data_IF_052174658100
#
_entry.id   IF_052174658100
#
_cell.length_a   1.000
_cell.length_b   1.000
_cell.length_c   1.000
_cell.angle_alpha   90.00
_cell.angle_beta   90.00
_cell.angle_gamma   90.00
#
_symmetry.space_group_name_H-M   'P 1'
#
loop_
_entity.id
_entity.type
_entity.pdbx_description
1 polymer ?
#
# COMPACT_ATOMS: atom_id res chain seq x y z
N UNK A 1 -31.70 8.82 -92.04
CA UNK A 1 -32.84 9.43 -91.07
C UNK A 1 -33.34 8.35 -90.50
N UNK A 2 -33.45 7.72 -89.18
CA UNK A 2 -32.99 8.29 -88.38
C UNK A 2 -31.70 8.14 -87.20
N UNK A 3 -30.74 8.79 -86.70
CA UNK A 3 -31.15 9.77 -84.98
C UNK A 3 -31.02 8.68 -84.03
N UNK A 4 -30.27 8.77 -82.98
CA UNK A 4 -29.87 7.35 -82.03
C UNK A 4 -28.47 7.08 -81.17
N UNK A 5 -28.05 8.79 -81.10
CA UNK A 5 -27.12 8.42 -80.09
C UNK A 5 -27.82 8.28 -78.71
N UNK A 6 -27.54 7.26 -77.76
CA UNK A 6 -28.03 7.48 -76.46
C UNK A 6 -26.88 6.36 -75.60
N UNK A 7 -25.99 7.37 -75.35
CA UNK A 7 -24.83 7.22 -74.05
C UNK A 7 -25.66 6.69 -72.77
N UNK A 8 -25.46 5.58 -72.01
CA UNK A 8 -26.29 5.91 -70.87
C UNK A 8 -25.12 4.70 -70.05
N UNK A 9 -24.39 5.64 -69.23
CA UNK A 9 -24.48 5.89 -67.94
C UNK A 9 -23.65 5.06 -66.99
N UNK A 10 -22.19 5.23 -66.56
CA UNK A 10 -21.81 4.90 -65.18
C UNK A 10 -22.96 4.18 -64.44
N UNK A 11 -22.88 3.10 -64.38
CA UNK A 11 -23.19 2.70 -63.08
C UNK A 11 -22.34 2.72 -61.84
N UNK A 12 -21.56 3.80 -61.49
CA UNK A 12 -20.84 3.93 -60.63
C UNK A 12 -21.82 3.38 -59.25
N UNK A 13 -21.65 2.29 -58.88
CA UNK A 13 -22.01 1.80 -57.67
C UNK A 13 -21.16 2.24 -56.64
N UNK A 14 -21.55 3.37 -56.39
CA UNK A 14 -21.04 3.58 -54.37
C UNK A 14 -21.33 2.78 -53.54
N UNK A 15 -20.89 1.41 -53.17
CA UNK A 15 -21.37 0.80 -51.97
C UNK A 15 -21.18 1.41 -50.76
N UNK A 16 -21.84 2.72 -50.71
CA UNK A 16 -21.22 3.74 -48.97
C UNK A 16 -21.65 2.20 -47.97
N UNK A 17 -19.93 1.93 -47.48
CA UNK A 17 -20.09 1.10 -46.70
C UNK A 17 -20.18 2.28 -45.20
N UNK A 18 -21.98 2.09 -45.06
CA UNK A 18 -22.16 2.42 -43.46
C UNK A 18 -21.58 1.54 -42.68
N UNK A 19 -20.26 2.03 -41.99
CA UNK A 19 -19.79 1.98 -40.59
C UNK A 19 -20.70 2.13 -39.54
N UNK A 20 -21.87 0.85 -39.07
CA UNK A 20 -22.49 0.96 -38.19
C UNK A 20 -21.40 0.79 -36.90
N UNK A 21 -21.25 2.41 -36.26
CA UNK A 21 -20.83 2.53 -34.84
C UNK A 21 -22.17 1.88 -34.12
N UNK A 22 -21.38 0.75 -33.41
CA UNK A 22 -22.06 0.09 -32.28
C UNK A 22 -21.93 0.66 -30.97
N UNK A 23 -22.76 1.68 -30.63
CA UNK A 23 -22.76 2.55 -29.53
C UNK A 23 -23.30 1.42 -27.87
N UNK A 24 -22.39 0.83 -27.58
CA UNK A 24 -22.28 -0.18 -26.49
C UNK A 24 -22.53 1.05 -25.14
N UNK A 25 -23.21 1.55 -24.62
CA UNK A 25 -23.04 1.85 -23.48
C UNK A 25 -23.27 1.51 -22.12
N UNK A 26 -23.60 1.40 -20.95
CA UNK A 26 -23.29 1.09 -19.51
C UNK A 26 -24.59 1.61 -19.58
N UNK A 27 -25.63 0.70 -18.95
CA UNK A 27 -26.98 1.07 -18.45
C UNK A 27 -26.75 2.00 -16.60
N UNK A 28 -27.54 2.43 -16.45
CA UNK A 28 -26.98 3.41 -15.20
C UNK A 28 -27.70 2.67 -14.16
N UNK A 29 -28.12 1.38 -14.20
CA UNK A 29 -27.84 0.46 -12.94
C UNK A 29 -26.90 -0.14 -13.05
N UNK A 30 -26.22 -0.44 -14.17
CA UNK A 30 -25.02 -1.30 -13.58
C UNK A 30 -23.68 -0.49 -13.26
N UNK A 31 -23.95 0.91 -13.69
CA UNK A 31 -23.28 2.00 -12.61
C UNK A 31 -23.12 2.28 -11.26
N UNK A 32 -24.47 2.19 -11.31
CA UNK A 32 -24.55 2.23 -9.56
C UNK A 32 -24.46 1.43 -9.47
N UNK A 33 -24.46 0.09 -9.38
CA UNK A 33 -24.11 -1.37 -8.43
C UNK A 33 -22.69 -1.52 -8.45
N UNK A 34 -22.36 -0.87 -9.69
CA UNK A 34 -20.73 -0.70 -9.39
C UNK A 34 -20.16 0.43 -8.19
N UNK A 35 -20.58 1.52 -8.64
CA UNK A 35 -20.53 2.43 -7.57
C UNK A 35 -20.20 1.84 -5.87
N UNK A 36 -21.32 1.66 -5.80
CA UNK A 36 -21.91 0.87 -4.58
C UNK A 36 -21.12 -0.15 -3.75
N UNK A 37 -20.64 -0.87 -5.23
CA UNK A 37 -19.64 -2.03 -4.60
C UNK A 37 -18.35 -1.36 -4.44
N UNK A 38 -17.56 -0.84 -5.03
CA UNK A 38 -16.39 0.11 -5.18
C UNK A 38 -16.51 0.37 -3.75
N UNK A 39 -17.46 1.55 -3.25
CA UNK A 39 -17.48 2.48 -2.24
C UNK A 39 -17.30 2.35 -1.04
N UNK A 40 -18.46 0.65 -1.06
CA UNK A 40 -18.46 -0.51 -0.12
C UNK A 40 -17.03 -1.28 0.53
N UNK A 41 -16.15 -1.40 -0.58
CA UNK A 41 -15.08 -1.93 -0.87
C UNK A 41 -14.02 -1.03 0.18
N UNK A 42 -13.72 0.04 -0.26
CA UNK A 42 -12.68 1.22 -0.13
C UNK A 42 -13.26 1.72 1.53
N UNK A 43 -14.63 1.55 1.73
CA UNK A 43 -14.71 2.22 3.25
C UNK A 43 -13.76 0.88 4.34
N UNK A 44 -14.19 -0.54 3.74
CA UNK A 44 -13.90 -1.30 4.68
C UNK A 44 -12.25 -1.61 4.93
N UNK A 45 -11.52 -1.10 3.72
CA UNK A 45 -9.59 -1.15 3.30
C UNK A 45 -9.77 -0.30 4.29
N UNK A 46 -10.33 1.23 4.44
CA UNK A 46 -9.61 2.51 5.21
C UNK A 46 -9.89 1.95 6.64
N UNK A 47 -10.67 1.22 7.00
CA UNK A 47 -11.09 0.83 8.65
C UNK A 47 -9.94 -0.21 9.42
N UNK A 48 -9.99 -0.93 8.33
CA UNK A 48 -8.79 -2.12 8.74
C UNK A 48 -7.32 -1.50 8.65
N UNK A 49 -6.84 -0.64 7.49
CA UNK A 49 -4.95 -0.46 7.34
C UNK A 49 -4.92 0.73 8.77
N UNK A 50 -5.86 1.94 8.89
CA UNK A 50 -6.08 2.27 10.20
C UNK A 50 -6.02 2.15 11.51
N UNK A 51 -6.34 1.31 11.19
CA UNK A 51 -6.78 0.55 13.17
C UNK A 51 -5.39 -0.88 13.18
N UNK A 52 -5.25 -1.10 12.37
CA UNK A 52 -4.29 -2.42 12.65
C UNK A 52 -2.76 -2.33 12.65
N UNK A 53 -2.68 -0.80 11.21
CA UNK A 53 -1.04 -0.21 11.45
C UNK A 53 -1.33 0.61 12.81
N UNK A 54 -1.96 1.41 13.07
CA UNK A 54 -1.63 2.33 14.21
C UNK A 54 -1.63 1.83 15.91
N UNK A 55 -2.25 0.76 16.03
CA UNK A 55 -1.94 0.08 17.60
C UNK A 55 -0.84 -1.01 17.65
N UNK A 56 -0.19 -1.33 16.17
CA UNK A 56 0.94 -1.90 16.31
C UNK A 56 2.28 -0.79 16.37
N UNK A 57 2.42 0.00 15.75
CA UNK A 57 3.07 0.87 15.68
C UNK A 57 3.02 1.44 17.31
N UNK A 58 1.95 2.02 17.64
CA UNK A 58 1.72 2.42 18.95
C UNK A 58 2.01 1.62 20.21
N UNK A 59 2.20 0.44 19.86
CA UNK A 59 2.67 -1.05 21.00
C UNK A 59 4.06 -0.67 20.90
N UNK A 60 5.08 -1.23 19.84
CA UNK A 60 6.36 -0.88 18.99
C UNK A 60 7.16 0.43 19.84
N UNK A 61 6.27 1.45 19.76
CA UNK A 61 6.71 2.94 20.34
C UNK A 61 6.78 3.02 22.10
N UNK A 62 5.61 2.51 22.63
CA UNK A 62 5.47 1.62 24.31
C UNK A 62 6.52 1.08 24.99
N UNK A 63 6.80 -0.12 23.84
CA UNK A 63 8.19 -0.83 24.23
C UNK A 63 8.75 0.02 24.58
N UNK A 64 10.05 0.47 23.47
CA UNK A 64 10.75 1.44 22.74
C UNK A 64 10.78 2.31 23.87
N UNK A 65 9.83 3.06 24.26
CA UNK A 65 9.92 3.76 25.70
C UNK A 65 10.42 3.31 26.26
N UNK A 66 9.44 2.10 26.96
CA UNK A 66 9.37 1.03 28.40
C UNK A 66 11.41 1.20 28.80
N UNK A 67 11.29 0.29 27.17
CA UNK A 67 13.37 -0.29 27.10
C UNK A 67 14.27 1.00 27.49
N UNK A 68 14.04 2.01 26.64
CA UNK A 68 14.92 3.25 27.08
C UNK A 68 14.80 3.96 28.57
N UNK A 69 13.61 4.14 29.16
CA UNK A 69 13.59 4.33 30.46
C UNK A 69 14.30 3.35 31.32
N UNK A 70 14.11 1.79 31.20
CA UNK A 70 15.02 1.27 31.83
C UNK A 70 16.25 1.10 31.70
N UNK A 71 16.71 1.73 30.48
CA UNK A 71 18.53 2.04 30.27
C UNK A 71 18.76 3.26 31.22
N UNK A 72 17.96 3.92 31.25
CA UNK A 72 18.40 5.32 32.09
C UNK A 72 18.10 5.11 33.41
N UNK A 73 17.10 4.32 33.88
CA UNK A 73 17.35 3.71 35.36
C UNK A 73 18.53 3.14 35.96
N UNK A 74 18.71 2.15 35.09
CA UNK A 74 19.75 1.17 35.46
C UNK A 74 20.99 1.96 35.16
N UNK A 75 21.29 2.53 34.14
CA UNK A 75 21.92 3.99 33.78
C UNK A 75 22.95 5.00 35.15
N UNK A 76 21.79 5.43 35.85
CA UNK A 76 21.53 6.15 37.14
C UNK A 76 22.04 5.29 38.12
N UNK A 77 21.07 4.38 38.12
CA UNK A 77 21.32 3.73 39.85
C UNK A 77 22.59 2.69 39.64
N UNK A 78 23.34 2.00 38.95
CA UNK A 78 24.48 0.95 38.92
C UNK A 78 25.51 1.70 38.36
N UNK A 79 25.82 3.29 38.36
CA UNK A 79 27.40 3.93 37.78
C UNK A 79 28.27 3.05 36.90
N UNK A 80 27.54 2.13 35.68
CA UNK A 80 28.80 1.20 34.81
C UNK A 80 28.09 1.57 33.33
N UNK A 81 29.04 1.32 32.73
CA UNK A 81 28.89 1.51 30.81
C UNK A 81 27.28 0.91 30.45
N UNK A 82 26.26 1.03 30.65
CA UNK A 82 25.40 0.81 30.24
C UNK A 82 24.92 1.13 28.76
N UNK A 83 24.87 0.33 27.75
CA UNK A 83 24.61 0.85 26.21
C UNK A 83 23.47 0.03 25.82
N UNK A 84 22.25 0.76 24.74
CA UNK A 84 21.54 0.48 24.25
C UNK A 84 22.22 0.29 23.06
N UNK A 85 21.20 -0.57 21.97
CA UNK A 85 21.68 -0.45 20.71
C UNK A 85 20.07 -0.87 19.89
N UNK A 86 19.52 -0.02 19.55
CA UNK A 86 18.21 -0.27 18.92
C UNK A 86 18.59 -0.69 16.85
N UNK A 87 18.45 -1.44 16.25
CA UNK A 87 18.41 -1.81 15.14
C UNK A 87 16.97 -2.84 14.43
N UNK A 88 17.71 -2.54 12.76
CA UNK A 88 16.37 -3.51 12.27
C UNK A 88 16.90 -4.66 11.88
N UNK A 89 15.98 -5.62 12.47
CA UNK A 89 16.27 -7.02 11.46
C UNK A 89 16.49 -7.29 10.03
N UNK A 90 16.98 -8.70 9.59
CA UNK A 90 16.38 -8.97 8.56
C UNK A 90 14.86 -9.05 7.58
N UNK A 91 14.37 -9.26 9.01
CA UNK A 91 12.98 -9.34 8.37
C UNK A 91 11.81 -7.94 8.64
N UNK A 92 12.85 -6.70 9.03
CA UNK A 92 12.39 -5.75 9.03
C UNK A 92 11.65 -5.17 10.34
N UNK A 93 12.24 -6.15 11.14
CA UNK A 93 11.55 -6.03 12.87
C UNK A 93 12.71 -5.31 13.48
N UNK A 94 12.20 -4.31 14.57
CA UNK A 94 12.82 -3.45 15.51
C UNK A 94 13.34 -4.60 16.54
N UNK A 95 15.02 -4.49 17.01
CA UNK A 95 15.43 -5.48 17.98
C UNK A 95 15.95 -4.12 18.97
N UNK A 96 15.83 -4.74 20.29
CA UNK A 96 16.59 -3.56 21.17
C UNK A 96 17.76 -4.46 22.39
N UNK A 97 18.79 -4.09 21.85
CA UNK A 97 20.32 -5.07 22.46
C UNK A 97 20.01 -4.06 23.84
N UNK A 98 20.75 -4.77 24.87
CA UNK A 98 20.95 -4.11 26.21
C UNK A 98 22.51 -4.70 26.61
N UNK A 99 23.24 -4.04 26.95
CA UNK A 99 24.90 -3.99 27.47
C UNK A 99 24.81 -3.69 28.68
N UNK A 100 25.34 -4.24 29.42
CA UNK A 100 26.39 -3.92 30.63
C UNK A 100 27.49 -4.03 30.99
N UNK A 101 28.17 -4.10 29.73
CA UNK A 101 29.49 -3.90 29.60
C UNK A 101 30.12 -3.32 28.37
N UNK A 102 31.10 -2.27 28.70
CA UNK A 102 31.51 -1.13 27.42
C UNK A 102 32.45 -2.11 26.35
N UNK A 103 32.50 -3.31 26.63
CA UNK A 103 33.59 -3.59 26.00
C UNK A 103 33.02 -4.03 24.35
N UNK A 104 33.48 -3.88 23.13
CA UNK A 104 33.23 -3.74 21.49
C UNK A 104 33.25 -5.46 21.35
N UNK A 105 32.06 -5.77 21.08
CA UNK A 105 32.28 -7.43 21.11
C UNK A 105 31.30 -7.99 22.60
N UNK A 106 31.04 -7.45 23.74
CA UNK A 106 30.34 -7.89 24.92
C UNK A 106 29.45 -8.43 24.48
N UNK A 107 28.21 -9.83 24.69
CA UNK A 107 27.03 -10.28 24.37
C UNK A 107 26.50 -9.03 25.32
N UNK A 108 24.85 -8.93 24.57
CA UNK A 108 24.25 -8.24 25.03
C UNK A 108 23.43 -9.49 26.09
N UNK A 109 23.15 -8.46 27.30
CA UNK A 109 22.79 -9.18 28.36
C UNK A 109 21.03 -9.58 28.25
N UNK A 110 20.55 -8.41 27.41
CA UNK A 110 19.08 -8.85 26.79
C UNK A 110 18.65 -8.39 25.52
N UNK A 111 18.14 -9.28 24.77
CA UNK A 111 17.47 -8.39 23.51
C UNK A 111 16.11 -9.24 23.24
N UNK A 112 15.60 -7.53 22.88
CA UNK A 112 14.04 -8.07 23.40
C UNK A 112 13.84 -7.54 21.53
N UNK A 113 12.52 -7.86 21.02
CA UNK A 113 11.93 -7.29 19.77
C UNK A 113 10.70 -6.88 19.98
N UNK A 114 10.77 -5.85 19.33
CA UNK A 114 9.46 -4.42 19.79
C UNK A 114 8.20 -5.38 18.20
N UNK A 115 7.14 -5.43 18.29
CA UNK A 115 6.19 -5.70 17.72
C UNK A 115 4.53 -5.07 17.80
#
# INVERSE_FOLDING_TARGET
MPTGLRTNSAHHTERRIHMRRNHRGFTLVEVIVVVSILSALTGIISLSVSSVFSVRVRRCATEINAFISMCKVNSMSRGGDIRIVLDVDDNGGIRGRYYEDGSPGAEPKSTEIFS
#
